data_IF_807121986930
#
_entry.id   IF_807121986930
#
_cell.length_a   1.000
_cell.length_b   1.000
_cell.length_c   1.000
_cell.angle_alpha   90.00
_cell.angle_beta   90.00
_cell.angle_gamma   90.00
#
_symmetry.space_group_name_H-M   'P 1'
#
loop_
_entity.id
_entity.type
_entity.pdbx_description
1 polymer ?
#
# COMPACT_ATOMS: atom_id res chain seq x y z
N UNK A 1 26.90 -35.90 -31.76
CA UNK A 1 25.96 -34.63 -30.92
C UNK A 1 27.04 -34.05 -29.97
N UNK A 2 27.13 -32.90 -29.77
CA UNK A 2 27.31 -32.33 -29.15
C UNK A 2 26.28 -32.14 -27.94
N UNK A 3 27.12 -32.05 -26.33
CA UNK A 3 26.35 -31.79 -25.50
C UNK A 3 26.15 -30.16 -25.05
N UNK A 4 25.07 -29.53 -25.11
CA UNK A 4 25.10 -28.05 -24.70
C UNK A 4 25.73 -27.67 -23.30
N UNK A 5 26.94 -27.03 -23.65
CA UNK A 5 27.90 -26.83 -22.15
C UNK A 5 27.44 -25.27 -21.60
N UNK A 6 26.17 -25.90 -21.09
CA UNK A 6 25.16 -24.87 -20.35
C UNK A 6 26.42 -24.15 -19.29
N UNK A 7 26.27 -22.91 -19.15
CA UNK A 7 27.25 -21.47 -18.36
C UNK A 7 26.54 -21.79 -16.45
N UNK A 8 26.71 -22.73 -15.66
CA UNK A 8 25.62 -22.65 -14.26
C UNK A 8 26.09 -21.18 -13.89
N UNK A 9 26.78 -20.59 -14.11
CA UNK A 9 27.00 -19.20 -13.06
C UNK A 9 25.46 -18.60 -13.55
N UNK A 10 25.76 -18.12 -15.16
CA UNK A 10 24.55 -17.75 -15.80
C UNK A 10 23.00 -18.24 -15.54
N UNK A 11 23.12 -19.57 -15.63
CA UNK A 11 21.52 -20.21 -15.10
C UNK A 11 21.23 -20.10 -13.33
N UNK A 12 22.02 -19.64 -12.59
CA UNK A 12 21.92 -19.07 -11.52
C UNK A 12 21.46 -18.01 -11.50
N UNK A 13 22.60 -17.02 -11.70
CA UNK A 13 21.85 -15.76 -11.73
C UNK A 13 20.38 -15.40 -12.97
N UNK A 14 20.01 -16.13 -13.50
CA UNK A 14 19.13 -16.06 -14.23
C UNK A 14 18.00 -16.16 -13.63
N UNK A 15 18.00 -17.58 -12.57
CA UNK A 15 16.71 -18.14 -11.27
C UNK A 15 16.64 -16.73 -10.50
N UNK A 16 17.92 -16.36 -9.85
CA UNK A 16 18.18 -15.48 -8.82
C UNK A 16 17.47 -14.08 -9.47
N UNK A 17 17.14 -13.90 -10.23
CA UNK A 17 16.71 -12.39 -11.41
C UNK A 17 15.02 -12.97 -11.37
N UNK A 18 14.66 -14.27 -11.62
CA UNK A 18 13.19 -14.63 -11.80
C UNK A 18 12.33 -14.69 -10.65
N UNK A 19 13.14 -15.42 -9.82
CA UNK A 19 12.68 -15.41 -7.89
C UNK A 19 12.17 -13.85 -7.40
N UNK A 20 13.21 -12.43 -7.93
CA UNK A 20 13.01 -11.45 -7.27
C UNK A 20 12.26 -10.96 -8.41
N UNK A 21 11.89 -10.64 -9.27
CA UNK A 21 10.67 -10.42 -10.51
C UNK A 21 9.69 -11.03 -9.62
N UNK A 22 9.09 -12.53 -9.69
CA UNK A 22 8.18 -12.74 -8.78
C UNK A 22 7.77 -11.99 -7.49
N UNK A 23 8.44 -12.67 -7.02
CA UNK A 23 8.37 -11.44 -5.79
C UNK A 23 7.77 -9.88 -5.49
N UNK A 24 9.01 -9.02 -6.52
CA UNK A 24 7.96 -7.99 -6.71
C UNK A 24 6.65 -8.08 -7.75
N UNK A 25 6.11 -8.49 -8.00
CA UNK A 25 5.19 -8.55 -8.59
C UNK A 25 3.87 -8.96 -7.35
N UNK A 26 4.24 -9.95 -6.72
CA UNK A 26 3.81 -10.37 -5.48
C UNK A 26 3.38 -8.81 -4.55
N UNK A 27 4.50 -8.77 -4.44
CA UNK A 27 4.24 -7.15 -3.74
C UNK A 27 3.80 -6.02 -4.32
N UNK A 28 3.98 -5.85 -5.55
CA UNK A 28 2.97 -5.38 -6.53
C UNK A 28 1.73 -4.86 -6.67
N UNK A 29 0.80 -6.72 -5.97
CA UNK A 29 -0.13 -6.88 -6.08
C UNK A 29 -0.97 -6.90 -4.49
N UNK A 30 -0.11 -6.73 -3.68
CA UNK A 30 -0.19 -7.36 -2.19
C UNK A 30 0.15 -6.09 -1.58
N UNK A 31 1.01 -5.02 -1.94
CA UNK A 31 1.32 -3.56 -2.14
C UNK A 31 0.78 -2.69 -3.28
N UNK A 32 0.30 -2.57 -3.97
CA UNK A 32 -0.26 -2.23 -5.06
C UNK A 32 -0.68 -0.61 -4.77
N UNK A 33 -0.59 -0.06 -3.68
CA UNK A 33 0.30 1.36 -3.33
C UNK A 33 1.37 1.23 -2.42
N UNK A 34 2.32 2.09 -3.82
CA UNK A 34 3.41 2.95 -3.61
C UNK A 34 3.34 3.92 -2.48
N UNK A 35 4.55 3.79 -1.41
CA UNK A 35 4.67 4.54 -0.20
C UNK A 35 3.76 6.16 -0.52
N UNK A 36 4.41 6.50 -1.73
CA UNK A 36 4.39 7.76 -1.75
C UNK A 36 2.30 7.85 -2.42
N UNK A 37 1.92 7.30 -2.99
CA UNK A 37 0.03 6.65 -2.93
C UNK A 37 -0.20 6.38 -1.92
N UNK A 38 -0.12 5.85 -0.90
CA UNK A 38 -0.43 5.45 0.15
C UNK A 38 -0.30 6.57 1.18
N UNK A 39 0.52 7.76 1.09
CA UNK A 39 1.21 8.61 2.11
C UNK A 39 -0.14 10.18 1.40
N UNK A 40 -0.13 10.12 0.05
CA UNK A 40 -1.14 10.94 -0.46
C UNK A 40 -2.54 10.51 0.43
N UNK A 41 -3.13 9.21 0.04
CA UNK A 41 -4.56 8.85 0.52
C UNK A 41 -4.46 9.08 2.02
N UNK A 42 -3.24 9.01 2.75
CA UNK A 42 -3.52 9.10 4.54
C UNK A 42 -3.50 10.79 4.71
N UNK A 43 -2.79 11.61 4.05
CA UNK A 43 -2.93 13.17 4.22
C UNK A 43 -4.72 13.56 3.65
N UNK A 44 -5.23 13.21 2.46
CA UNK A 44 -6.50 13.11 1.78
C UNK A 44 -7.35 12.79 3.30
N UNK A 45 -7.41 11.55 3.53
CA UNK A 45 -8.19 11.10 4.41
C UNK A 45 -8.08 11.96 5.75
N UNK A 46 -7.10 12.31 6.12
CA UNK A 46 -7.04 13.20 7.30
C UNK A 46 -7.47 14.26 7.20
N UNK A 47 -6.95 15.11 6.08
CA UNK A 47 -7.82 16.55 5.68
C UNK A 47 -9.50 16.45 5.53
N UNK A 48 -10.30 15.36 5.05
CA UNK A 48 -11.65 15.14 4.94
C UNK A 48 -11.96 14.85 6.47
N UNK A 49 -11.39 14.48 7.14
CA UNK A 49 -11.14 13.68 8.92
C UNK A 49 -11.60 15.50 9.31
N UNK A 50 -10.63 16.08 9.26
CA UNK A 50 -10.90 17.93 10.08
C UNK A 50 -11.95 18.26 9.35
N UNK A 51 -12.22 18.00 8.12
CA UNK A 51 -13.06 18.89 7.34
C UNK A 51 -14.42 18.45 8.36
N UNK A 52 -14.90 17.05 8.04
CA UNK A 52 -15.58 16.35 9.05
C UNK A 52 -16.12 16.95 10.62
N UNK A 53 -15.38 16.95 10.97
CA UNK A 53 -14.99 17.15 12.69
C UNK A 53 -15.44 18.65 12.73
N UNK A 54 -14.74 19.60 12.07
CA UNK A 54 -15.02 20.68 12.26
C UNK A 54 -16.45 21.34 11.96
N UNK A 55 -17.06 20.62 11.08
CA UNK A 55 -18.84 20.75 10.51
C UNK A 55 -19.17 19.93 11.63
N UNK A 56 -18.76 18.83 12.88
CA UNK A 56 -19.58 17.96 13.27
C UNK A 56 -19.72 19.61 14.58
N UNK A 57 -21.22 19.56 14.80
CA UNK A 57 -22.12 20.38 15.58
C UNK A 57 -22.54 18.41 16.60
N UNK A 58 -21.96 19.02 17.65
CA UNK A 58 -22.69 17.61 19.02
C UNK A 58 -24.38 17.90 18.82
N UNK A 59 -24.46 17.04 18.95
CA UNK A 59 -25.98 17.29 19.49
C UNK A 59 -25.69 17.61 21.21
N UNK A 60 -26.21 19.67 21.67
CA UNK A 60 -26.11 19.83 22.53
C UNK A 60 -26.90 18.87 23.55
N UNK A 61 -26.51 18.29 24.67
CA UNK A 61 -27.00 17.82 25.57
C UNK A 61 -28.79 18.03 25.67
N UNK A 62 -29.80 17.34 25.06
CA UNK A 62 -30.85 17.95 25.57
C UNK A 62 -30.82 17.40 26.90
N UNK A 63 -30.63 18.36 28.13
CA UNK A 63 -30.74 18.48 29.16
C UNK A 63 -31.79 19.48 29.38
N UNK A 64 -32.86 18.87 29.61
CA UNK A 64 -34.92 20.04 29.63
C UNK A 64 -34.50 20.72 31.20
N UNK A 65 -33.98 21.86 31.40
CA UNK A 65 -34.48 22.33 33.00
C UNK A 65 -34.88 23.67 32.32
N UNK A 66 -35.94 24.25 33.55
CA UNK A 66 -36.33 23.45 34.95
C UNK A 66 -37.94 24.06 34.87
N UNK A 67 -38.94 23.24 35.51
CA UNK A 67 -40.33 23.83 35.90
C UNK A 67 -40.11 23.90 37.23
#
# INVERSE_FOLDING_TARGET
>A
MAGEVINLRQARKRRDRSEKEAAAERNRFEHGRTKAERDLARARNDQAKRRLDGGRRDPAVDEPDPK
#
